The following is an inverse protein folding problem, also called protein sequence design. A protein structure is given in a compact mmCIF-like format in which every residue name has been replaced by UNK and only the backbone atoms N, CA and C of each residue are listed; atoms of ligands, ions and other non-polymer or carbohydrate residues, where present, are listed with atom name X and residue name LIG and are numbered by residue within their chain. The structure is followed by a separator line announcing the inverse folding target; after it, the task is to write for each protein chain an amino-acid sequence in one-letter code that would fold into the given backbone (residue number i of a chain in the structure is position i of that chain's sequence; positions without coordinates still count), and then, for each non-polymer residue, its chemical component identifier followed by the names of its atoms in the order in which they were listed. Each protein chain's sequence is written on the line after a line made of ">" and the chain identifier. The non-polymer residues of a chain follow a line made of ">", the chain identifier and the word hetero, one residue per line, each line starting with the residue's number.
data_IF_665947532957
#
_entry.id   IF_665947532957
#
_cell.length_a   1.000
_cell.length_b   1.000
_cell.length_c   1.000
_cell.angle_alpha   90.00
_cell.angle_beta   90.00
_cell.angle_gamma   90.00
#
_symmetry.space_group_name_H-M   'P 1'
#
loop_
_entity.id
_entity.type
_entity.pdbx_description
1 polymer ?
#
# COMPACT_ATOMS: atom_id res chain seq x y z
N UNK A 1 31.80 -8.49 -19.22
CA UNK A 1 31.49 -6.84 -19.54
C UNK A 1 30.80 -6.08 -18.55
N UNK A 2 30.31 -4.70 -18.73
CA UNK A 2 29.28 -4.09 -17.77
C UNK A 2 28.26 -4.13 -18.45
N UNK A 3 26.74 -4.53 -17.77
CA UNK A 3 25.48 -3.95 -18.86
C UNK A 3 25.53 -2.59 -19.41
N UNK A 4 25.07 -2.19 -20.66
CA UNK A 4 24.80 -1.04 -21.20
C UNK A 4 23.01 -1.13 -21.01
N UNK A 5 22.91 0.52 -20.93
CA UNK A 5 21.61 0.47 -21.04
C UNK A 5 20.85 0.21 -22.77
N UNK A 6 20.09 -0.40 -23.26
CA UNK A 6 19.26 -0.60 -24.47
C UNK A 6 17.87 0.16 -25.00
N UNK A 7 17.18 0.36 -23.78
CA UNK A 7 16.12 0.71 -23.81
C UNK A 7 15.97 2.18 -22.74
N UNK A 8 15.74 3.18 -22.56
CA UNK A 8 15.45 4.00 -21.56
C UNK A 8 14.64 3.99 -20.52
N UNK A 9 14.60 5.19 -19.93
CA UNK A 9 13.30 4.90 -18.70
C UNK A 9 12.13 4.67 -19.44
N UNK A 10 10.81 3.60 -19.69
CA UNK A 10 9.75 4.11 -20.18
C UNK A 10 8.51 3.42 -18.85
N UNK A 11 7.62 4.32 -18.76
CA UNK A 11 6.43 4.44 -18.06
C UNK A 11 6.04 2.69 -18.16
N UNK A 12 5.04 2.15 -17.32
CA UNK A 12 3.76 0.92 -17.31
C UNK A 12 2.76 1.89 -17.61
N UNK A 13 2.08 1.41 -18.18
CA UNK A 13 0.72 1.89 -18.57
C UNK A 13 -0.20 1.28 -18.20
N UNK A 14 -0.06 -0.32 -17.61
CA UNK A 14 -0.94 -0.97 -16.62
C UNK A 14 -1.96 -0.28 -15.79
N UNK A 15 -3.40 -1.28 -15.57
CA UNK A 15 -3.87 -0.27 -14.32
C UNK A 15 -3.14 -0.46 -13.34
N UNK A 16 -3.23 0.54 -12.26
CA UNK A 16 -2.76 0.52 -11.10
C UNK A 16 -2.82 -0.57 -9.69
N UNK A 17 -3.93 -1.01 -9.51
CA UNK A 17 -4.00 -2.42 -9.48
C UNK A 17 -2.99 -3.64 -9.52
N UNK A 18 -2.98 -3.78 -11.04
CA UNK A 18 -2.26 -4.42 -11.53
C UNK A 18 -0.26 -4.76 -11.61
N UNK A 19 -0.05 -3.09 -11.03
CA UNK A 19 1.37 -3.19 -11.10
C UNK A 19 1.85 -2.78 -9.39
N UNK A 20 0.93 -3.36 -8.66
CA UNK A 20 1.44 -3.82 -6.77
C UNK A 20 2.28 -5.11 -7.08
N UNK A 21 3.72 -5.29 -6.46
CA UNK A 21 4.70 -5.86 -6.43
C UNK A 21 4.97 -6.47 -5.45
N UNK A 22 5.08 -7.81 -4.48
CA UNK A 22 6.15 -7.38 -3.47
C UNK A 22 7.61 -8.14 -3.96
N UNK A 23 8.57 -8.55 -3.27
CA UNK A 23 9.89 -8.69 -3.26
C UNK A 23 10.27 -10.22 -3.47
N UNK A 24 10.64 -10.54 -3.72
CA UNK A 24 11.48 -12.39 -3.72
C UNK A 24 12.48 -12.12 -2.71
N UNK A 25 13.40 -11.02 -2.82
CA UNK A 25 14.45 -11.83 -2.07
C UNK A 25 16.03 -12.17 -2.90
N UNK A 26 15.66 -12.32 -4.20
CA UNK A 26 16.43 -13.06 -5.19
C UNK A 26 17.41 -12.04 -5.91
N UNK A 27 16.90 -10.43 -6.01
CA UNK A 27 17.83 -9.22 -6.30
C UNK A 27 17.65 -8.45 -4.99
N UNK A 28 18.53 -7.56 -5.35
CA UNK A 28 18.76 -6.42 -4.71
C UNK A 28 17.85 -5.13 -4.82
N UNK A 29 17.90 -3.90 -4.78
CA UNK A 29 17.39 -2.78 -5.24
C UNK A 29 18.31 -2.23 -5.66
N UNK A 30 18.66 -1.23 -6.67
CA UNK A 30 19.81 -0.16 -6.99
C UNK A 30 19.24 1.31 -7.03
N UNK A 31 20.46 1.63 -7.32
CA UNK A 31 19.93 3.31 -7.99
C UNK A 31 19.38 3.53 -8.89
N UNK A 32 20.19 2.56 -10.33
CA UNK A 32 19.96 2.09 -11.89
C UNK A 32 20.04 0.64 -11.59
N UNK A 33 19.89 -0.18 -12.89
CA UNK A 33 20.18 -1.29 -13.24
C UNK A 33 20.87 -1.88 -12.53
N UNK A 34 21.09 -2.88 -12.24
CA UNK A 34 22.17 -3.39 -10.81
C UNK A 34 23.18 -3.78 -11.71
N UNK A 35 23.20 -3.93 -12.85
CA UNK A 35 24.34 -4.92 -13.55
C UNK A 35 24.97 -3.56 -15.13
N UNK A 36 24.80 -2.74 -14.47
CA UNK A 36 25.21 -1.55 -15.67
C UNK A 36 26.01 -0.08 -14.40
N UNK A 37 27.35 0.31 -15.06
CA UNK A 37 28.30 0.80 -14.40
C UNK A 37 27.58 1.84 -13.45
N UNK A 38 28.11 1.90 -12.23
CA UNK A 38 28.03 3.21 -11.10
C UNK A 38 26.84 2.84 -10.80
N UNK A 39 26.01 1.24 -10.59
CA UNK A 39 24.88 1.04 -9.92
C UNK A 39 24.64 1.05 -8.70
N UNK A 40 24.25 1.93 -7.30
CA UNK A 40 24.39 1.98 -6.16
C UNK A 40 23.54 1.36 -5.54
N UNK A 41 23.82 0.60 -4.57
CA UNK A 41 22.93 -0.45 -3.64
C UNK A 41 21.80 0.82 -2.99
N UNK A 42 20.21 0.05 -3.09
CA UNK A 42 19.68 1.02 -2.22
C UNK A 42 18.95 0.24 -1.08
N UNK A 43 19.19 -1.53 -1.31
CA UNK A 43 19.03 -2.50 -0.12
C UNK A 43 19.12 -3.48 -0.62
N UNK A 44 19.76 -4.20 0.52
CA UNK A 44 20.18 -5.58 -0.07
C UNK A 44 19.14 -6.94 -0.16
N UNK A 45 20.11 -7.72 -1.12
CA UNK A 45 18.91 -8.76 -1.20
C UNK A 45 18.12 -9.30 0.32
N UNK A 46 18.71 -9.07 1.12
CA UNK A 46 18.08 -9.77 2.52
C UNK A 46 17.29 -9.03 2.56
N UNK A 47 17.78 -7.62 3.01
CA UNK A 47 16.61 -6.66 3.09
C UNK A 47 15.28 -6.34 2.58
N UNK A 48 15.64 -7.15 0.62
CA UNK A 48 14.36 -7.20 -0.26
C UNK A 48 13.39 -8.61 0.22
N UNK A 49 14.09 -9.71 0.93
CA UNK A 49 13.95 -10.85 1.66
C UNK A 49 13.15 -10.74 2.77
N UNK A 50 13.20 -9.55 3.23
CA UNK A 50 12.29 -9.09 4.58
C UNK A 50 11.53 -8.08 4.08
N UNK A 51 10.97 -7.36 3.38
CA UNK A 51 10.11 -6.62 2.90
C UNK A 51 9.09 -7.48 1.95
N UNK A 52 9.95 -8.64 1.79
CA UNK A 52 9.21 -9.41 0.89
C UNK A 52 8.08 -10.54 1.43
N UNK A 53 8.55 -10.73 2.99
CA UNK A 53 8.32 -11.68 3.79
C UNK A 53 7.05 -11.35 5.15
N UNK A 54 6.32 -11.72 5.30
CA UNK A 54 4.68 -11.49 6.34
C UNK A 54 4.11 -13.39 7.01
N UNK A 55 4.95 -13.55 8.02
CA UNK A 55 4.03 -14.14 8.86
C UNK A 55 3.02 -14.80 9.33
N UNK A 56 2.36 -15.39 9.74
CA UNK A 56 1.17 -15.59 11.33
C UNK A 56 1.75 -14.88 12.01
N UNK A 57 2.96 -14.68 12.72
CA UNK A 57 3.33 -14.56 13.81
C UNK A 57 3.41 -12.81 13.48
N UNK A 58 3.87 -12.69 12.36
CA UNK A 58 3.67 -11.14 12.14
C UNK A 58 2.60 -10.85 12.00
N UNK A 59 2.04 -11.28 11.80
CA UNK A 59 0.19 -10.68 11.75
C UNK A 59 -0.39 -10.43 13.04
N UNK A 60 0.01 -11.80 13.81
CA UNK A 60 -0.53 -11.52 15.55
C UNK A 60 0.01 -10.56 16.21
N UNK A 61 1.23 -10.31 16.29
CA UNK A 61 2.39 -9.36 17.09
C UNK A 61 1.36 -7.73 16.49
N UNK A 62 0.89 -7.64 14.61
CA UNK A 62 0.10 -6.57 14.31
C UNK A 62 -1.39 -6.59 15.47
N UNK A 63 -1.76 -8.05 15.13
CA UNK A 63 -3.29 -7.61 15.86
C UNK A 63 -3.19 -7.35 17.30
N UNK A 64 -2.07 -7.66 18.12
CA UNK A 64 -1.66 -7.29 19.67
C UNK A 64 -1.26 -5.45 19.79
N UNK A 65 -0.30 -5.52 19.14
CA UNK A 65 0.59 -4.46 19.22
C UNK A 65 0.07 -2.77 18.16
N UNK A 66 -0.91 -3.44 17.38
CA UNK A 66 -1.17 -1.75 16.27
C UNK A 66 -0.08 -1.90 15.16
N UNK A 67 1.32 -2.57 15.46
CA UNK A 67 2.88 -2.31 15.25
C UNK A 67 3.41 -3.24 14.66
N UNK A 68 3.42 -2.96 12.74
CA UNK A 68 4.45 -4.08 12.31
C UNK A 68 5.81 -4.22 12.60
N UNK A 69 6.06 -5.34 12.61
CA UNK A 69 7.56 -5.46 12.97
C UNK A 69 8.66 -4.98 11.54
N UNK A 70 10.29 -4.79 12.28
CA UNK A 70 10.34 -3.78 11.33
C UNK A 70 10.71 -4.15 9.99
N UNK A 71 11.21 -3.60 9.26
CA UNK A 71 10.74 -4.09 7.65
C UNK A 71 9.60 -4.87 6.98
N UNK A 72 8.64 -4.90 7.58
CA UNK A 72 7.42 -6.09 7.61
C UNK A 72 5.97 -4.78 7.29
N UNK A 73 5.21 -5.34 7.14
CA UNK A 73 3.77 -5.28 6.61
C UNK A 73 3.36 -4.59 4.88
N UNK A 74 2.49 -4.32 4.83
CA UNK A 74 1.94 -3.64 4.16
C UNK A 74 2.81 -2.40 3.44
N UNK A 75 3.50 -1.67 4.23
CA UNK A 75 4.09 -0.34 3.91
C UNK A 75 5.41 -0.57 3.25
N UNK A 76 5.56 -2.34 3.04
CA UNK A 76 6.88 -2.44 1.84
C UNK A 76 6.26 -3.52 0.92
N UNK A 77 5.26 -3.14 0.93
CA UNK A 77 4.90 -3.57 -0.77
C UNK A 77 5.28 -2.45 -1.56
N UNK A 78 5.43 -2.87 -2.98
CA UNK A 78 6.42 -1.73 -3.88
C UNK A 78 5.01 -2.18 -5.01
N UNK A 79 5.07 -0.65 -5.29
CA UNK A 79 4.66 0.22 -7.17
C UNK A 79 5.72 0.29 -7.76
N UNK A 80 5.27 -0.82 -8.77
CA UNK A 80 6.36 -0.86 -10.39
C UNK A 80 5.30 0.36 -10.95
N UNK A 81 6.39 1.15 -11.52
CA UNK A 81 5.69 2.44 -12.46
C UNK A 81 6.27 2.65 -13.82
N UNK A 82 7.89 2.02 -14.22
CA UNK A 82 8.56 2.11 -15.15
C UNK A 82 9.71 1.00 -15.22
N UNK A 83 10.22 0.80 -16.35
CA UNK A 83 11.57 0.07 -16.42
C UNK A 83 12.92 0.34 -17.37
N UNK A 84 13.42 -0.10 -17.15
CA UNK A 84 14.41 0.22 -18.40
C UNK A 84 15.08 -1.54 -19.12
N UNK A 85 15.27 -1.50 -20.11
CA UNK A 85 16.03 -2.71 -20.86
C UNK A 85 17.30 -2.56 -20.54
N UNK A 86 18.27 -3.47 -20.63
CA UNK A 86 19.62 -3.54 -20.99
C UNK A 86 20.42 -4.43 -22.31
N UNK A 87 21.32 -4.07 -22.81
CA UNK A 87 21.85 -4.90 -23.89
C UNK A 87 21.73 -6.52 -23.77
N UNK A 88 21.42 -6.68 -22.58
CA UNK A 88 21.59 -8.30 -22.42
C UNK A 88 20.24 -9.16 -22.35
N UNK A 89 19.68 -8.05 -22.54
CA UNK A 89 17.86 -8.24 -22.65
C UNK A 89 17.23 -8.15 -21.29
N UNK A 90 17.73 -8.27 -20.02
CA UNK A 90 17.61 -7.74 -19.02
C UNK A 90 16.50 -6.59 -18.48
N UNK A 91 15.53 -7.01 -18.28
CA UNK A 91 14.36 -5.96 -17.63
C UNK A 91 14.46 -5.68 -16.35
N UNK A 92 14.23 -4.27 -16.22
CA UNK A 92 15.06 -3.98 -14.49
C UNK A 92 13.46 -2.99 -14.65
N UNK A 93 12.78 -3.14 -13.49
CA UNK A 93 11.68 -2.66 -13.33
C UNK A 93 11.84 -1.16 -12.35
N UNK A 94 11.40 0.16 -12.53
CA UNK A 94 11.13 1.18 -11.41
C UNK A 94 10.30 1.42 -10.69
N UNK A 95 10.82 0.84 -9.32
CA UNK A 95 10.11 0.51 -7.81
C UNK A 95 9.79 1.60 -7.00
N UNK A 96 9.12 2.14 -6.22
CA UNK A 96 8.67 2.36 -4.69
C UNK A 96 7.83 1.66 -3.73
N UNK A 97 8.36 1.73 -2.61
CA UNK A 97 7.65 0.93 -1.61
C UNK A 97 6.42 1.98 -1.33
N UNK A 98 5.67 1.68 -0.32
CA UNK A 98 4.46 2.11 -0.25
C UNK A 98 4.52 3.01 0.66
N UNK A 99 5.08 3.05 1.67
CA UNK A 99 6.34 4.29 2.39
C UNK A 99 6.59 5.04 1.85
N UNK A 100 7.37 5.21 1.00
CA UNK A 100 7.97 6.29 -0.07
C UNK A 100 9.37 6.58 0.24
N UNK A 101 9.56 5.12 1.19
CA UNK A 101 11.43 5.33 1.53
C UNK A 101 12.41 5.15 0.72
N UNK A 102 12.08 3.75 -0.07
CA UNK A 102 12.64 3.11 -0.79
C UNK A 102 12.31 3.31 -2.37
N UNK A 103 13.38 3.25 -3.02
CA UNK A 103 13.29 3.92 -4.66
C UNK A 103 14.42 3.26 -5.37
N UNK A 104 14.18 2.58 -6.16
CA UNK A 104 15.27 2.12 -7.11
C UNK A 104 14.68 1.51 -8.07
N UNK A 105 16.04 0.43 -8.98
CA UNK A 105 15.56 -0.55 -9.89
C UNK A 105 15.91 -2.23 -9.24
N UNK A 106 15.09 -3.05 -9.47
CA UNK A 106 15.00 -4.16 -9.30
C UNK A 106 14.70 -5.22 -10.45
N UNK A 107 16.20 -5.54 -10.74
CA UNK A 107 15.83 -6.90 -12.03
C UNK A 107 14.15 -7.86 -11.70
N UNK A 108 13.68 -8.09 -12.82
CA UNK A 108 12.24 -8.23 -13.29
C UNK A 108 12.37 -9.22 -13.81
N UNK A 109 13.34 -9.48 -14.47
CA UNK A 109 13.21 -11.15 -15.77
C UNK A 109 13.87 -10.74 -16.78
N UNK A 110 13.53 -11.08 -17.97
CA UNK A 110 13.85 -10.73 -19.50
C UNK A 110 12.41 -10.36 -20.19
N UNK A 111 11.09 -10.43 -19.45
CA UNK A 111 10.05 -10.08 -20.37
C UNK A 111 9.09 -8.83 -19.75
N UNK A 112 9.13 -7.75 -20.58
CA UNK A 112 8.26 -6.91 -20.24
C UNK A 112 6.74 -6.95 -19.95
N UNK A 113 6.85 -6.31 -18.61
CA UNK A 113 4.75 -6.92 -18.09
C UNK A 113 5.10 -8.31 -16.98
N UNK A 114 6.18 -8.53 -17.30
CA UNK A 114 6.00 -9.79 -16.23
C UNK A 114 7.17 -9.77 -15.29
N UNK A 115 6.31 -9.81 -13.67
CA UNK A 115 7.46 -9.90 -12.93
C UNK A 115 8.31 -11.26 -12.09
N UNK A 116 8.97 -11.69 -12.88
CA UNK A 116 9.55 -13.05 -12.67
C UNK A 116 11.22 -13.25 -12.07
N UNK A 117 11.51 -11.99 -11.50
CA UNK A 117 13.05 -11.90 -11.11
C UNK A 117 12.80 -11.83 -9.19
N UNK A 118 13.63 -10.42 -8.83
CA UNK A 118 13.30 -10.27 -7.67
C UNK A 118 11.48 -9.28 -7.74
N UNK A 119 11.00 -9.59 -8.16
CA UNK A 119 9.71 -9.35 -7.87
C UNK A 119 8.30 -10.38 -8.57
N UNK A 120 7.36 -9.94 -7.81
CA UNK A 120 6.26 -11.21 -8.15
C UNK A 120 4.91 -10.28 -7.89
N UNK A 121 3.86 -10.16 -8.81
CA UNK A 121 2.67 -9.32 -8.60
C UNK A 121 2.00 -9.76 -7.11
N UNK A 122 1.52 -8.57 -6.57
CA UNK A 122 0.88 -8.80 -5.21
C UNK A 122 -0.52 -8.22 -4.93
N UNK A 123 -1.72 -9.29 -4.95
CA UNK A 123 -2.55 -8.55 -4.03
C UNK A 123 -2.61 -8.16 -2.81
N UNK A 124 -3.20 -6.71 -2.63
CA UNK A 124 -2.65 -5.95 -0.99
C UNK A 124 -3.86 -6.07 -0.57
N UNK A 125 -5.23 -6.45 -0.65
CA UNK A 125 -6.15 -6.29 -0.40
C UNK A 125 -7.20 -7.46 -1.18
N UNK A 126 -7.82 -8.05 -0.29
CA UNK A 126 -9.20 -9.20 -0.72
C UNK A 126 -10.19 -8.23 -0.17
N UNK A 127 -11.03 -8.75 -0.89
CA UNK A 127 -13.00 -8.56 -0.74
C UNK A 127 -13.47 -9.07 0.42
N UNK A 128 -14.06 -8.04 1.21
CA UNK A 128 -14.93 -8.34 2.41
C UNK A 128 -16.51 -8.67 2.31
N UNK A 129 -17.60 -9.41 2.44
CA UNK A 129 -18.75 -9.58 1.58
C UNK A 129 -19.54 -8.91 3.05
N UNK A 130 -19.17 -8.93 3.96
CA UNK A 130 -20.03 -8.57 4.89
C UNK A 130 -19.23 -7.83 6.12
N UNK A 131 -19.89 -6.70 6.75
CA UNK A 131 -19.55 -5.59 7.21
C UNK A 131 -20.81 -4.99 8.31
N UNK A 132 -20.38 -4.56 9.69
CA UNK A 132 -21.21 -4.33 10.67
C UNK A 132 -21.47 -3.50 9.88
N UNK A 133 -23.41 -2.55 10.75
CA UNK A 133 -23.75 -1.41 10.15
C UNK A 133 -23.91 -1.14 8.77
N UNK A 134 -24.05 -2.18 8.25
CA UNK A 134 -24.38 -2.31 6.75
C UNK A 134 -26.21 -1.94 6.65
N UNK A 135 -26.77 -0.50 6.20
CA UNK A 135 -27.68 0.18 5.87
C UNK A 135 -28.17 1.48 6.90
N UNK A 136 -26.98 1.42 8.32
CA UNK A 136 -27.63 2.27 8.81
C UNK A 136 -26.48 3.47 8.93
N UNK A 137 -27.03 5.03 9.49
CA UNK A 137 -25.97 5.89 9.34
C UNK A 137 -24.47 5.47 10.74
N UNK A 138 -23.15 5.79 9.97
CA UNK A 138 -22.27 5.91 10.75
C UNK A 138 -21.60 7.13 10.73
N UNK A 139 -20.38 7.46 12.20
CA UNK A 139 -19.39 7.76 12.00
C UNK A 139 -18.10 7.76 12.39
N UNK A 140 -17.06 8.27 12.29
CA UNK A 140 -15.84 7.64 12.66
C UNK A 140 -15.60 8.40 13.97
N UNK A 141 -14.97 7.21 14.93
CA UNK A 141 -14.81 7.51 16.59
C UNK A 141 -13.59 7.69 16.47
N UNK A 142 -12.89 8.76 17.17
CA UNK A 142 -11.67 9.03 17.50
C UNK A 142 -10.51 7.95 17.89
N UNK A 143 -8.90 7.44 17.62
CA UNK A 143 -8.84 8.62 16.24
C UNK A 143 -8.59 8.08 14.75
N UNK A 144 -9.80 7.84 14.46
CA UNK A 144 -9.79 7.32 13.11
C UNK A 144 -9.49 8.09 12.47
N UNK A 145 -9.09 7.72 11.15
CA UNK A 145 -8.31 8.10 9.79
C UNK A 145 -8.94 8.11 9.11
N UNK A 146 -9.38 8.90 7.98
CA UNK A 146 -9.98 8.60 6.61
C UNK A 146 -8.96 8.83 5.61
N UNK A 147 -8.60 7.74 4.42
CA UNK A 147 -7.72 7.62 3.83
C UNK A 147 -8.30 7.70 2.31
N UNK A 148 -7.15 7.86 1.28
CA UNK A 148 -7.90 7.59 -0.15
C UNK A 148 -7.65 6.24 -0.52
N UNK A 149 -7.27 5.15 -0.07
CA UNK A 149 -7.10 4.12 -0.46
C UNK A 149 -6.83 2.93 1.36
N UNK A 150 -7.15 1.69 0.63
CA UNK A 150 -6.79 1.01 2.29
C UNK A 150 -5.22 1.22 2.43
N UNK A 151 -5.07 1.66 3.80
CA UNK A 151 -3.36 2.41 3.52
C UNK A 151 -2.12 1.38 3.10
N UNK A 152 -1.65 1.60 2.66
CA UNK A 152 -0.29 1.25 1.96
C UNK A 152 -0.87 -0.20 1.47
N UNK A 153 -2.11 -0.08 0.52
CA UNK A 153 -2.29 -1.10 -0.44
C UNK A 153 -2.24 -0.51 -1.56
N UNK A 154 -2.28 0.94 -1.76
CA UNK A 154 -1.81 1.67 -3.47
C UNK A 154 -1.17 2.74 -3.32
N UNK A 155 -0.33 3.09 -4.30
CA UNK A 155 0.44 3.97 -4.21
C UNK A 155 0.28 5.18 -5.10
N UNK A 156 -0.27 6.45 -4.28
CA UNK A 156 0.19 7.03 -3.17
C UNK A 156 -0.96 6.98 -1.87
N UNK A 157 -0.50 6.46 -1.55
CA UNK A 157 -1.70 6.55 -0.19
C UNK A 157 -1.46 7.91 0.53
N UNK A 158 -2.54 9.08 0.84
CA UNK A 158 -2.94 9.86 1.72
C UNK A 158 -3.77 9.63 2.75
N UNK A 159 -3.50 10.36 3.71
CA UNK A 159 -4.09 10.71 4.59
C UNK A 159 -5.62 11.85 4.48
N UNK A 160 -6.31 11.82 4.27
CA UNK A 160 -7.88 13.13 3.53
C UNK A 160 -8.44 13.57 5.06
N UNK A 161 -8.06 13.22 6.52
CA UNK A 161 -8.37 13.68 7.48
C UNK A 161 -7.80 12.72 8.90
N UNK A 162 -8.83 12.91 9.89
CA UNK A 162 -8.26 12.53 10.96
C UNK A 162 -9.27 12.95 12.09
N UNK A 163 -10.20 11.97 12.63
CA UNK A 163 -10.91 12.34 13.98
C UNK A 163 -9.67 12.79 15.06
N UNK A 164 -10.40 13.70 16.32
CA UNK A 164 -9.34 14.40 17.39
C UNK A 164 -10.65 14.77 17.97
N UNK A 165 -10.24 14.61 19.55
CA UNK A 165 -10.89 14.74 20.54
C UNK A 165 -11.34 16.22 20.22
N UNK A 166 -10.56 17.26 19.77
CA UNK A 166 -10.96 18.45 19.82
C UNK A 166 -11.75 19.18 18.75
N UNK A 167 -12.48 19.94 18.79
CA UNK A 167 -13.31 20.88 17.49
C UNK A 167 -12.40 21.17 16.74
N UNK A 168 -11.10 21.33 16.86
CA UNK A 168 -10.62 21.58 15.63
C UNK A 168 -9.69 20.29 14.60
N UNK A 169 -11.15 19.80 14.12
CA UNK A 169 -10.32 18.43 13.01
C UNK A 169 -10.52 18.45 11.81
N UNK A 170 -9.73 17.98 10.97
CA UNK A 170 -9.87 17.85 9.68
C UNK A 170 -11.58 17.08 9.30
N UNK A 171 -12.27 16.57 10.08
CA UNK A 171 -13.32 15.75 9.64
C UNK A 171 -13.97 16.10 10.63
N UNK A 172 -15.24 16.65 10.49
CA UNK A 172 -16.13 17.19 11.11
C UNK A 172 -17.12 16.31 12.17
N UNK A 173 -17.19 16.00 13.57
CA UNK A 173 -18.07 15.30 13.91
C UNK A 173 -19.40 14.85 13.55
N UNK A 174 -20.03 16.15 13.36
CA UNK A 174 -21.18 15.89 12.87
C UNK A 174 -21.37 15.17 11.67
N UNK A 175 -20.53 14.49 10.62
CA UNK A 175 -20.36 14.23 9.33
C UNK A 175 -21.06 13.03 9.87
N UNK A 176 -21.91 12.74 8.97
CA UNK A 176 -23.14 11.31 8.67
C UNK A 176 -22.11 10.46 7.36
N UNK A 177 -21.91 9.60 7.89
CA UNK A 177 -21.75 8.32 6.52
C UNK A 177 -22.40 7.41 6.07
N UNK A 178 -22.01 6.57 4.92
CA UNK A 178 -22.59 5.44 4.96
C UNK A 178 -21.66 4.76 4.27
N UNK A 179 -21.45 3.16 4.78
CA UNK A 179 -20.73 2.23 4.25
C UNK A 179 -21.26 1.75 3.32
N UNK A 180 -20.04 1.69 1.78
CA UNK A 180 -20.91 1.13 0.46
C UNK A 180 -19.62 0.20 0.18
N UNK A 181 -18.58 -0.59 0.87
CA UNK A 181 -17.66 -1.61 0.45
C UNK A 181 -16.97 -1.77 1.31
N UNK A 182 -16.31 -2.80 1.80
CA UNK A 182 -15.22 -3.18 2.72
C UNK A 182 -14.03 -4.39 2.45
N UNK A 183 -13.20 -3.96 2.90
CA UNK A 183 -11.58 -4.76 2.08
C UNK A 183 -11.08 -4.80 3.03
N UNK A 184 -9.47 -6.34 3.46
CA UNK A 184 -9.22 -6.67 3.82
C UNK A 184 -7.68 -6.57 3.69
N UNK A 185 -6.80 -6.02 4.31
CA UNK A 185 -5.23 -6.09 3.81
C UNK A 185 -4.77 -7.40 4.06
N UNK A 186 -3.87 -7.57 2.68
CA UNK A 186 -3.85 -9.38 2.98
C UNK A 186 -2.40 -9.72 3.93
N UNK A 187 -1.94 -8.78 3.76
CA UNK A 187 -0.42 -8.94 5.21
C UNK A 187 -1.13 -8.80 6.89
N UNK A 188 -1.86 -7.39 7.22
CA UNK A 188 -1.95 -7.51 8.69
C UNK A 188 -3.46 -8.14 8.91
N UNK A 189 -4.43 -8.32 7.66
CA UNK A 189 -5.57 -8.65 8.04
C UNK A 189 -6.61 -8.12 8.62
N UNK A 190 -6.31 -6.85 9.12
CA UNK A 190 -7.46 -6.09 9.56
C UNK A 190 -8.27 -5.93 7.89
N UNK A 191 -9.33 -4.96 8.37
CA UNK A 191 -10.50 -4.68 7.54
C UNK A 191 -10.93 -3.04 7.70
N UNK A 192 -10.98 -2.55 6.36
CA UNK A 192 -11.46 -1.35 6.24
C UNK A 192 -12.56 -0.92 5.04
N UNK A 193 -12.98 -0.11 6.04
CA UNK A 193 -14.62 0.13 5.30
C UNK A 193 -14.46 1.73 4.46
N UNK A 194 -15.10 1.81 3.31
CA UNK A 194 -15.14 2.53 2.32
C UNK A 194 -16.66 3.34 2.97
N UNK A 195 -16.57 4.63 3.16
CA UNK A 195 -17.48 5.21 4.00
C UNK A 195 -17.75 5.99 2.48
N UNK A 196 -18.75 7.10 2.39
CA UNK A 196 -19.28 7.82 1.49
C UNK A 196 -20.29 8.93 2.68
N UNK A 197 -19.83 10.22 2.93
CA UNK A 197 -21.24 11.52 3.47
C UNK A 197 -22.20 11.33 2.69
N UNK A 198 -23.29 11.54 3.42
CA UNK A 198 -24.83 11.89 3.16
C UNK A 198 -25.25 13.02 3.38
N UNK A 199 -24.44 14.48 3.46
CA UNK A 199 -24.87 15.28 3.61
C UNK A 199 -24.08 16.37 2.78
N UNK A 200 -24.10 17.64 3.78
CA UNK A 200 -23.03 18.57 3.31
C UNK A 200 -21.69 18.42 3.09
N UNK A 201 -21.07 17.69 3.51
CA UNK A 201 -19.92 17.16 3.87
C UNK A 201 -20.01 16.33 2.64
N UNK A 202 -18.75 16.89 1.60
CA UNK A 202 -18.80 15.41 0.71
C UNK A 202 -17.16 14.50 0.15
N UNK A 203 -17.00 13.95 1.74
CA UNK A 203 -16.29 13.40 1.91
C UNK A 203 -16.18 11.60 1.84
N UNK A 204 -15.30 10.73 0.59
CA UNK A 204 -15.15 9.78 0.51
C UNK A 204 -14.25 9.18 0.69
N UNK A 205 -13.94 7.60 1.53
CA UNK A 205 -12.97 7.18 1.66
C UNK A 205 -12.51 6.38 2.27
N UNK A 206 -11.36 5.54 2.92
CA UNK A 206 -11.52 4.56 3.81
C UNK A 206 -11.07 4.43 5.39
N UNK A 207 -11.63 3.87 6.42
CA UNK A 207 -11.17 4.01 7.94
C UNK A 207 -11.14 3.04 8.06
N UNK A 208 -10.62 2.45 9.19
CA UNK A 208 -10.54 1.35 9.81
C UNK A 208 -11.43 0.59 10.51
N UNK A 209 -11.99 -0.52 10.23
CA UNK A 209 -13.34 -0.80 10.50
C UNK A 209 -13.53 -0.83 12.55
N UNK A 210 -12.71 -0.64 12.94
CA UNK A 210 -12.15 -0.67 14.27
C UNK A 210 -13.35 0.43 15.02
N UNK A 211 -12.92 1.81 13.97
CA UNK A 211 -13.07 3.23 13.97
C UNK A 211 -14.39 3.45 13.80
N UNK A 212 -15.15 3.02 12.96
CA UNK A 212 -16.48 2.95 13.05
C UNK A 212 -17.65 2.35 13.99
N UNK A 213 -18.77 3.63 14.43
CA UNK A 213 -19.31 2.96 15.41
C UNK A 213 -21.10 4.32 14.85
N UNK A 214 -21.98 3.34 15.06
CA UNK A 214 -22.71 3.80 15.00
C UNK A 214 -22.82 5.53 15.09
N UNK A 215 -23.63 5.90 14.19
CA UNK A 215 -23.64 7.76 14.40
C UNK A 215 -24.21 7.79 15.53
N UNK A 216 -25.09 7.48 16.28
CA UNK A 216 -26.02 7.78 17.62
C UNK A 216 -24.77 8.01 18.81
N UNK A 217 -23.73 7.02 18.59
CA UNK A 217 -22.74 6.34 19.30
C UNK A 217 -21.16 7.58 19.38
N UNK A 218 -21.32 8.28 18.33
CA UNK A 218 -20.21 9.64 18.05
C UNK A 218 -20.59 10.56 19.31
N UNK A 219 -19.58 10.79 20.06
CA UNK A 219 -19.61 11.73 20.66
C UNK A 219 -19.73 13.17 19.81
N UNK A 220 -20.89 14.15 19.86
CA UNK A 220 -20.71 15.22 19.33
C UNK A 220 -20.78 16.53 19.94
N UNK A 221 -20.03 16.12 20.71
CA UNK A 221 -19.71 17.23 22.07
C UNK A 221 -18.15 18.57 21.70
#
# INVERSE_FOLDING_TARGET
>A
MTATIKTGYTTLKTAASKRNVTTTGKHALYTKPGTVKGAKLVASKALMKTFGTYTTKDAQTYADTTKNPSHKGSTYYFRAYGYKVTNTGSVYYRVVSMNKKYRGYVYGGKKIGKFSGGLKSAKTTSAVTTYNHANEAVGIAVPGILWNVVPYTQYPTKKLGQMKETTTTSLPHAAKFKIVKAAKRTREGDVFDYIVSTGQYHYAGWVKASYIRSYTDIDTD
#
